data_IF_530358813193
#
_entry.id   IF_530358813193
#
_cell.length_a   1.000
_cell.length_b   1.000
_cell.length_c   1.000
_cell.angle_alpha   90.00
_cell.angle_beta   90.00
_cell.angle_gamma   90.00
#
_symmetry.space_group_name_H-M   'P 1'
#
loop_
_entity.id
_entity.type
_entity.pdbx_description
1 polymer ?
#
# COMPACT_ATOMS: atom_id res chain seq x y z
N UNK A 1 4.68 18.63 0.60
CA UNK A 1 4.48 17.14 0.77
C UNK A 1 2.60 16.23 0.68
N UNK A 2 2.91 15.37 0.53
CA UNK A 2 1.55 14.70 0.17
C UNK A 2 1.17 14.64 1.50
N UNK A 3 -0.59 14.38 1.19
CA UNK A 3 -1.29 14.91 2.41
C UNK A 3 -2.72 13.72 2.10
N UNK A 4 -3.02 13.30 3.17
CA UNK A 4 -4.60 12.40 3.31
C UNK A 4 -5.04 12.59 2.52
N UNK A 5 -5.49 13.68 2.05
CA UNK A 5 -6.17 14.30 0.20
C UNK A 5 -5.42 13.63 -0.43
N UNK A 6 -4.23 13.37 -1.06
CA UNK A 6 -3.85 12.80 -2.24
C UNK A 6 -4.32 10.96 -2.27
N UNK A 7 -3.84 10.51 -0.75
CA UNK A 7 -3.93 9.20 -0.46
C UNK A 7 -5.81 9.22 -1.38
N UNK A 8 -6.64 10.22 -0.72
CA UNK A 8 -8.26 9.74 -1.20
C UNK A 8 -8.62 10.05 -2.45
N UNK A 9 -7.74 10.90 -2.62
CA UNK A 9 -7.74 11.05 -4.58
C UNK A 9 -7.35 9.95 -5.51
N UNK A 10 -6.30 8.83 -4.84
CA UNK A 10 -5.81 8.18 -5.24
C UNK A 10 -7.00 7.12 -5.44
N UNK A 11 -7.22 6.70 -3.88
CA UNK A 11 -8.29 5.33 -3.30
C UNK A 11 -9.53 5.41 -4.20
N UNK A 12 -9.78 6.62 -5.01
CA UNK A 12 -11.11 6.95 -5.47
C UNK A 12 -10.94 5.90 -6.68
N UNK A 13 -10.00 5.81 -7.36
CA UNK A 13 -9.91 4.86 -8.66
C UNK A 13 -9.54 3.88 -8.28
N UNK A 14 -10.01 3.31 -6.77
CA UNK A 14 -9.48 2.02 -6.65
C UNK A 14 -10.72 0.84 -6.51
N UNK A 15 -10.85 0.00 -6.98
CA UNK A 15 -11.98 -0.71 -7.23
C UNK A 15 -12.52 -1.28 -5.38
N UNK A 16 -13.54 -1.23 -5.15
CA UNK A 16 -13.88 -1.60 -3.59
C UNK A 16 -13.45 -1.16 -2.45
N UNK A 17 -12.46 0.19 -2.93
CA UNK A 17 -11.55 0.80 -1.49
C UNK A 17 -12.59 1.63 -1.30
N UNK A 18 -12.68 1.32 0.33
CA UNK A 18 -13.07 2.44 0.75
C UNK A 18 -12.50 3.15 2.38
N UNK A 19 -12.86 3.92 2.66
CA UNK A 19 -12.77 4.77 3.77
C UNK A 19 -13.36 4.61 4.74
N UNK A 20 -12.81 4.60 6.16
CA UNK A 20 -13.56 4.12 7.80
C UNK A 20 -12.99 4.93 8.48
N UNK A 21 -12.91 5.18 9.74
CA UNK A 21 -12.36 5.71 10.65
C UNK A 21 -12.87 5.41 11.64
N UNK A 22 -12.02 4.91 12.62
CA UNK A 22 -11.51 3.84 13.95
C UNK A 22 -10.82 5.02 14.72
N UNK A 23 -11.25 5.00 15.96
CA UNK A 23 -10.77 5.67 17.08
C UNK A 23 -9.42 6.71 16.41
N UNK A 24 -10.63 8.16 16.02
CA UNK A 24 -10.07 9.03 15.43
C UNK A 24 -8.85 9.13 14.25
N UNK A 25 -8.89 7.48 13.61
CA UNK A 25 -7.30 7.46 12.92
C UNK A 25 -8.65 7.33 11.17
N UNK A 26 -7.84 7.55 10.27
CA UNK A 26 -8.40 7.22 8.82
C UNK A 26 -7.48 5.83 8.85
N UNK A 27 -8.51 4.88 7.87
CA UNK A 27 -8.55 3.88 7.07
C UNK A 27 -8.78 3.49 5.92
N UNK A 28 -8.38 2.82 5.24
CA UNK A 28 -8.66 2.61 3.99
C UNK A 28 -8.98 1.02 3.86
N UNK A 29 -10.27 0.60 3.78
CA UNK A 29 -10.62 -0.67 3.52
C UNK A 29 -10.49 -1.71 2.53
N UNK A 30 -10.35 -2.86 2.18
CA UNK A 30 -11.25 -3.45 0.67
C UNK A 30 -11.89 -4.34 2.18
N UNK A 31 -13.35 -4.62 1.58
CA UNK A 31 -13.97 -5.69 2.86
C UNK A 31 -13.79 -5.11 4.39
N UNK A 32 -13.28 -6.08 5.06
CA UNK A 32 -12.40 -5.74 6.04
C UNK A 32 -11.02 -5.71 6.31
N UNK A 33 -10.51 -5.76 5.43
CA UNK A 33 -9.31 -5.58 5.18
C UNK A 33 -8.67 -4.51 5.21
N UNK A 34 -8.01 -3.82 6.25
CA UNK A 34 -7.20 -2.57 5.88
C UNK A 34 -5.84 -2.69 5.38
N UNK A 35 -5.70 -1.98 4.68
CA UNK A 35 -4.38 -1.53 3.65
C UNK A 35 -3.73 -0.25 3.56
N UNK A 36 -4.60 0.38 4.16
CA UNK A 36 -3.84 1.60 4.33
C UNK A 36 -4.40 1.95 6.12
N UNK A 37 -3.38 2.72 6.45
CA UNK A 37 -4.09 2.96 7.86
C UNK A 37 -3.17 4.50 8.69
N UNK A 38 -3.33 5.71 8.73
CA UNK A 38 -2.78 7.22 9.41
C UNK A 38 -2.73 7.12 10.76
N UNK A 39 -1.42 7.52 10.65
CA UNK A 39 -1.41 7.90 12.37
C UNK A 39 -2.46 8.96 12.93
N UNK A 40 -2.27 9.54 13.99
CA UNK A 40 -3.53 10.68 13.97
C UNK A 40 -3.27 11.87 13.95
N UNK A 41 -1.80 11.99 13.76
CA UNK A 41 -1.33 13.34 12.97
C UNK A 41 -1.14 13.70 11.68
N UNK A 42 -1.89 12.33 11.20
CA UNK A 42 -1.59 11.90 9.82
C UNK A 42 -0.29 12.41 8.78
N UNK A 43 0.85 12.33 9.82
CA UNK A 43 2.36 12.46 8.90
C UNK A 43 2.76 11.66 8.43
N UNK A 44 2.29 9.84 9.27
CA UNK A 44 2.42 8.80 8.71
C UNK A 44 1.31 7.83 8.45
N UNK A 45 1.96 6.81 7.33
CA UNK A 45 1.02 5.97 6.59
C UNK A 45 1.89 4.73 6.72
N UNK A 46 0.96 3.82 7.61
CA UNK A 46 0.82 2.22 7.31
C UNK A 46 0.47 2.06 6.29
N UNK A 47 0.62 0.73 6.02
CA UNK A 47 0.86 0.00 4.22
C UNK A 47 0.87 -1.45 4.05
N UNK A 48 -0.35 -1.63 3.90
CA UNK A 48 0.07 -3.23 3.37
C UNK A 48 1.53 -3.49 2.68
N UNK A 49 2.28 -4.16 3.02
CA UNK A 49 3.89 -5.31 2.17
C UNK A 49 4.32 -5.95 2.78
N UNK A 50 4.61 -6.71 1.89
CA UNK A 50 5.33 -8.11 2.09
C UNK A 50 6.59 -7.92 3.30
N UNK A 51 6.15 -9.06 4.30
CA UNK A 51 6.66 -8.60 5.82
C UNK A 51 8.06 -9.31 5.47
N UNK A 52 8.27 -10.01 4.43
CA UNK A 52 9.89 -10.66 4.21
C UNK A 52 10.82 -9.69 3.34
N UNK A 53 9.35 -8.64 2.86
CA UNK A 53 10.82 -7.70 1.96
C UNK A 53 10.82 -6.59 2.89
N UNK A 54 10.18 -6.01 3.89
CA UNK A 54 10.24 -4.91 4.58
C UNK A 54 11.48 -4.57 5.37
N UNK A 55 12.39 -5.51 5.73
CA UNK A 55 13.56 -4.69 6.41
C UNK A 55 14.66 -4.57 5.05
N UNK A 56 14.39 -5.06 4.28
CA UNK A 56 15.43 -4.52 3.12
C UNK A 56 14.74 -2.87 2.56
N UNK A 57 13.69 -3.00 2.72
CA UNK A 57 12.90 -1.66 2.29
C UNK A 57 13.50 -0.41 2.98
N UNK A 58 13.34 -0.70 4.70
CA UNK A 58 13.90 0.20 5.91
C UNK A 58 15.02 0.25 5.71
N UNK A 59 15.74 -0.52 5.50
CA UNK A 59 17.33 -0.59 5.26
C UNK A 59 17.91 0.44 4.11
N UNK A 60 17.09 0.07 2.90
CA UNK A 60 17.62 0.77 1.81
C UNK A 60 16.96 2.38 1.94
N UNK A 61 15.81 2.95 2.89
CA UNK A 61 16.09 4.50 3.00
C UNK A 61 15.17 4.27 4.28
N UNK A 62 15.84 4.54 5.73
CA UNK A 62 15.28 4.32 6.37
C UNK A 62 14.90 5.91 6.96
N UNK A 63 15.46 6.71 6.41
CA UNK A 63 14.74 8.20 6.74
C UNK A 63 13.37 8.21 6.15
N UNK A 64 12.84 7.40 5.03
CA UNK A 64 11.53 7.30 4.67
C UNK A 64 10.80 6.10 5.11
N UNK A 65 11.43 5.23 5.36
CA UNK A 65 10.65 3.64 5.82
C UNK A 65 10.94 3.45 7.39
N UNK A 66 9.88 3.01 7.86
CA UNK A 66 9.97 2.02 9.39
C UNK A 66 9.35 1.12 9.77
N UNK A 67 9.89 0.54 10.51
CA UNK A 67 9.19 -0.76 10.77
C UNK A 67 7.81 -0.16 11.40
N UNK A 68 6.58 -1.54 11.45
CA UNK A 68 5.91 -1.26 12.61
C UNK A 68 6.00 -1.76 13.74
N UNK A 69 5.18 -0.93 14.44
CA UNK A 69 5.50 -1.33 15.85
C UNK A 69 5.45 -2.76 16.37
N UNK A 70 6.02 -3.55 17.44
CA UNK A 70 5.84 -4.38 17.88
C UNK A 70 4.94 -5.54 17.93
N UNK A 71 3.88 -4.88 18.18
CA UNK A 71 2.75 -5.99 18.06
C UNK A 71 2.25 -6.03 17.04
N UNK A 72 2.35 -4.93 15.54
CA UNK A 72 2.11 -5.38 14.40
C UNK A 72 2.98 -5.87 13.44
N UNK A 73 4.25 -6.33 13.83
CA UNK A 73 5.40 -7.31 12.78
C UNK A 73 4.89 -7.92 12.56
N UNK A 74 3.53 -9.13 12.99
CA UNK A 74 3.59 -10.08 12.50
C UNK A 74 2.41 -10.00 10.90
N UNK A 75 1.61 -8.56 10.92
CA UNK A 75 1.40 -8.23 9.74
C UNK A 75 2.15 -7.95 8.47
N UNK A 76 1.58 -8.10 7.63
CA UNK A 76 2.16 -7.63 6.45
C UNK A 76 2.72 -6.25 5.78
N UNK A 77 3.19 -5.40 6.87
CA UNK A 77 2.71 -4.07 6.87
C UNK A 77 4.20 -3.02 7.07
N UNK A 78 4.07 -2.26 6.48
CA UNK A 78 5.73 -1.27 7.07
C UNK A 78 4.47 0.10 7.20
N UNK A 79 5.65 1.10 7.42
CA UNK A 79 5.05 2.41 7.57
C UNK A 79 5.77 3.50 7.10
N UNK A 80 5.32 4.68 6.35
CA UNK A 80 6.18 5.34 5.39
C UNK A 80 5.87 6.69 6.02
N UNK A 81 6.57 7.59 5.80
CA UNK A 81 6.91 9.34 6.23
C UNK A 81 6.27 10.00 5.39
N UNK A 82 5.20 10.70 5.48
CA UNK A 82 4.35 11.11 4.11
C UNK A 82 5.08 12.54 3.87
N UNK A 83 5.98 12.95 4.54
CA UNK A 83 6.97 14.18 4.25
C UNK A 83 7.95 14.14 3.55
N UNK A 84 8.25 12.35 3.41
CA UNK A 84 9.69 11.85 2.85
C UNK A 84 9.53 11.45 1.08
N UNK A 85 7.95 11.71 1.10
CA UNK A 85 7.62 10.79 -0.23
C UNK A 85 7.28 12.37 -1.18
N UNK A 86 7.17 11.71 -2.57
CA UNK A 86 6.36 12.47 -3.67
C UNK A 86 4.81 12.18 -3.81
N UNK A 87 4.53 13.09 -4.64
CA UNK A 87 2.84 12.14 -5.22
C UNK A 87 3.12 10.61 -6.18
N UNK A 88 4.26 10.42 -6.79
CA UNK A 88 4.61 9.30 -8.07
C UNK A 88 4.23 8.44 -6.80
N UNK A 89 5.58 8.65 -5.92
CA UNK A 89 5.85 7.34 -4.92
C UNK A 89 4.93 7.27 -4.76
N UNK A 90 3.58 8.04 -3.49
CA UNK A 90 2.74 7.42 -3.12
C UNK A 90 1.74 6.90 -3.68
N UNK A 91 1.45 6.93 -5.05
CA UNK A 91 0.86 6.53 -5.53
C UNK A 91 1.07 4.99 -6.06
N UNK A 92 2.54 4.74 -6.36
CA UNK A 92 2.52 3.51 -6.45
C UNK A 92 2.36 2.77 -4.95
N UNK A 93 2.84 3.29 -4.32
CA UNK A 93 2.73 2.65 -2.32
C UNK A 93 1.51 2.74 -2.43
N UNK A 94 0.35 3.25 -2.63
CA UNK A 94 -1.33 2.67 -2.42
C UNK A 94 -1.55 1.83 -3.03
N UNK A 95 -1.29 2.11 -4.68
CA UNK A 95 -1.94 1.02 -6.04
C UNK A 95 -1.03 -0.46 -4.87
N UNK A 96 -0.22 -0.70 -4.83
CA UNK A 96 0.06 -1.72 -4.66
C UNK A 96 -0.18 -2.80 -3.13
N UNK A 97 0.17 -1.30 -2.19
CA UNK A 97 -1.03 -2.09 -0.90
C UNK A 97 -2.31 -2.76 -1.30
N UNK A 98 -2.83 -1.66 -2.21
CA UNK A 98 -4.32 -2.10 -2.76
C UNK A 98 -4.16 -3.53 -3.24
N UNK A 99 -3.41 -3.77 -4.19
CA UNK A 99 -3.13 -4.94 -5.01
C UNK A 99 -2.95 -6.39 -4.23
N UNK A 100 -2.97 -6.11 -2.87
CA UNK A 100 -2.08 -6.74 -2.01
C UNK A 100 -3.72 -7.34 -1.66
N UNK A 101 -4.64 -6.58 -1.38
CA UNK A 101 -5.88 -7.73 -0.58
C UNK A 101 -7.06 -7.38 -1.34
N UNK A 102 -6.93 -7.26 -3.11
CA UNK A 102 -8.24 -7.63 -3.73
C UNK A 102 -7.76 -8.91 -4.41
N UNK A 103 -8.31 -9.24 -5.72
CA UNK A 103 -8.42 -10.69 -6.36
C UNK A 103 -7.24 -10.20 -7.25
N UNK A 104 -6.46 -10.97 -8.08
CA UNK A 104 -5.31 -10.61 -8.89
C UNK A 104 -5.57 -10.53 -10.11
N UNK A 105 -7.59 -10.66 -10.40
CA UNK A 105 -7.80 -10.44 -11.54
C UNK A 105 -7.98 -8.73 -11.64
N UNK A 106 -8.58 -8.43 -10.23
CA UNK A 106 -8.92 -6.84 -10.21
C UNK A 106 -7.90 -6.24 -10.46
N UNK A 107 -6.91 -6.15 -9.91
CA UNK A 107 -5.14 -5.64 -10.06
C UNK A 107 -4.83 -5.87 -11.15
N UNK A 108 -4.82 -6.45 -11.57
CA UNK A 108 -4.16 -6.68 -12.85
C UNK A 108 -5.26 -6.02 -14.31
N UNK A 109 -6.51 -6.39 -14.32
CA UNK A 109 -6.68 -5.34 -15.01
C UNK A 109 -6.79 -3.72 -14.20
N UNK A 110 -6.35 -3.23 -13.31
CA UNK A 110 -6.48 -2.05 -12.89
C UNK A 110 -4.95 -1.21 -13.79
N UNK A 111 -4.03 -2.44 -13.58
CA UNK A 111 -2.83 -1.77 -13.93
C UNK A 111 -2.72 -1.80 -15.36
N UNK A 112 -3.27 -2.91 -16.13
CA UNK A 112 -3.52 -2.86 -17.63
C UNK A 112 -3.84 -1.26 -17.79
N UNK A 113 -4.73 -0.70 -16.92
CA UNK A 113 -5.51 0.78 -17.48
C UNK A 113 -4.15 1.48 -16.98
N UNK A 114 -3.42 1.74 -16.11
CA UNK A 114 -2.62 2.66 -16.18
C UNK A 114 -1.75 2.70 -16.44
N UNK A 115 -1.31 1.64 -17.05
CA UNK A 115 0.13 1.36 -17.91
C UNK A 115 -0.56 0.36 -19.00
N UNK A 116 -1.01 0.91 -20.08
CA UNK A 116 -1.37 0.46 -21.16
C UNK A 116 -0.48 -0.19 -22.13
N UNK A 117 0.61 0.40 -22.28
CA UNK A 117 1.59 -0.26 -23.34
C UNK A 117 2.04 -1.22 -22.60
N UNK A 118 1.64 -1.63 -21.35
CA UNK A 118 2.36 -3.15 -20.46
C UNK A 118 3.87 -3.07 -20.23
N UNK A 119 3.86 -1.54 -20.17
CA UNK A 119 5.90 -1.52 -19.49
C UNK A 119 5.72 -1.88 -18.33
N UNK A 120 4.44 -2.13 -17.74
CA UNK A 120 4.66 -2.43 -16.28
C UNK A 120 5.37 -3.77 -16.04
N UNK A 121 5.08 -4.44 -16.99
CA UNK A 121 5.52 -5.47 -16.84
C UNK A 121 5.75 -6.53 -16.24
N UNK A 122 5.70 -7.06 -16.61
CA UNK A 122 4.74 -7.73 -16.29
C UNK A 122 6.21 -8.82 -16.25
N UNK A 123 6.54 -9.33 -16.98
CA UNK A 123 7.41 -10.32 -15.86
C UNK A 123 7.90 -10.23 -14.75
N UNK A 124 8.47 -8.95 -14.11
CA UNK A 124 8.45 -9.02 -12.54
C UNK A 124 7.26 -9.08 -11.73
N UNK A 125 6.33 -8.60 -12.43
CA UNK A 125 5.36 -8.70 -11.55
C UNK A 125 4.51 -10.08 -11.03
N UNK A 126 4.86 -11.04 -12.21
CA UNK A 126 4.69 -12.42 -12.01
C UNK A 126 5.46 -13.33 -11.09
N UNK A 127 6.98 -12.86 -11.16
CA UNK A 127 7.60 -13.34 -10.05
C UNK A 127 7.33 -13.53 -8.85
N UNK A 128 6.91 -11.75 -8.64
CA UNK A 128 6.37 -11.09 -7.03
C UNK A 128 5.30 -11.67 -7.12
N UNK A 129 4.41 -12.06 -7.57
CA UNK A 129 3.00 -12.64 -7.36
C UNK A 129 3.04 -13.58 -6.48
N UNK A 130 3.18 -14.84 -7.09
CA UNK A 130 4.07 -15.96 -6.68
C UNK A 130 4.14 -15.92 -5.30
N UNK A 131 4.76 -15.60 -4.62
CA UNK A 131 5.33 -15.97 -3.07
C UNK A 131 3.87 -15.24 -2.54
N UNK A 132 3.97 -13.67 -2.63
CA UNK A 132 3.42 -13.15 -2.41
C UNK A 132 1.94 -13.52 -1.70
N UNK A 133 1.14 -13.52 -2.30
CA UNK A 133 0.06 -14.12 -1.99
C UNK A 133 -0.33 -14.28 -0.86
N UNK A 134 -0.86 -14.44 -0.34
CA UNK A 134 -1.51 -14.81 0.54
C UNK A 134 -2.31 -14.95 1.02
N UNK A 135 -2.60 -15.05 1.50
CA UNK A 135 -2.73 -14.83 1.46
C UNK A 135 -3.53 -14.82 2.15
N UNK A 136 -3.97 -15.04 2.29
CA UNK A 136 -4.54 -14.64 2.92
C UNK A 136 -5.34 -14.29 3.18
N UNK A 137 -6.11 -15.00 3.58
CA UNK A 137 -6.50 -14.56 3.47
C UNK A 137 -6.57 -14.69 4.19
#
# INVERSE_FOLDING_TARGET
MVTIEDVRAIVAGLDRAYEAVVRDRVKFRVGRIVFLAFSRDERMMGFAFPKDERAALVASEPDKFLLPKPGDMRYQWVVVRLDAVDLQELRELVEEAWAMVVPKRLSAAYFATVNPDGSGNPDGSGARDAPGAPPTR
#
